data_IF_542021046671
#
_entry.id   IF_542021046671
#
_cell.length_a   1.000
_cell.length_b   1.000
_cell.length_c   1.000
_cell.angle_alpha   90.00
_cell.angle_beta   90.00
_cell.angle_gamma   90.00
#
_symmetry.space_group_name_H-M   'P 1'
#
loop_
_entity.id
_entity.type
_entity.pdbx_description
1 polymer ?
#
# COMPACT_ATOMS: atom_id res chain seq x y z
N UNK A 1 -3.53 -7.53 39.09
CA UNK A 1 -2.38 -7.52 39.33
C UNK A 1 -1.40 -7.02 38.31
N UNK A 2 -0.68 -6.04 38.13
CA UNK A 2 0.10 -5.62 37.11
C UNK A 2 1.46 -6.40 36.90
N UNK A 3 1.34 -6.56 35.86
CA UNK A 3 2.87 -7.50 36.04
C UNK A 3 4.04 -6.29 35.80
N UNK A 4 4.81 -6.68 36.86
CA UNK A 4 5.90 -5.32 36.92
C UNK A 4 6.91 -6.24 35.62
N UNK A 5 7.04 -5.38 34.48
CA UNK A 5 8.46 -5.15 33.75
C UNK A 5 9.21 -6.11 34.09
N UNK A 6 9.74 -7.37 33.46
CA UNK A 6 11.15 -8.33 34.12
C UNK A 6 12.06 -7.27 33.51
N UNK A 7 13.40 -7.23 34.14
CA UNK A 7 14.32 -6.57 34.10
C UNK A 7 14.98 -7.38 33.14
N UNK A 8 15.73 -7.01 32.09
CA UNK A 8 16.18 -7.36 30.98
C UNK A 8 17.49 -8.30 31.58
N UNK A 9 17.79 -9.45 31.00
CA UNK A 9 19.20 -10.01 31.62
C UNK A 9 20.21 -9.22 30.87
N UNK A 10 21.74 -8.96 31.48
CA UNK A 10 22.81 -8.50 30.87
C UNK A 10 22.73 -8.99 29.28
N UNK A 11 22.84 -9.96 28.68
CA UNK A 11 22.83 -10.64 27.89
C UNK A 11 21.52 -10.37 26.47
N UNK A 12 20.43 -10.29 26.78
CA UNK A 12 19.75 -9.74 26.84
C UNK A 12 19.61 -8.15 25.99
N UNK A 13 20.06 -7.62 27.20
CA UNK A 13 20.69 -6.08 26.74
C UNK A 13 21.46 -5.86 25.79
N UNK A 14 22.83 -6.54 25.82
CA UNK A 14 23.92 -6.46 24.67
C UNK A 14 23.68 -7.33 23.19
N UNK A 15 22.71 -8.21 23.34
CA UNK A 15 21.51 -8.63 21.64
C UNK A 15 21.02 -7.27 21.52
N UNK A 16 20.24 -6.87 21.88
CA UNK A 16 19.13 -5.83 21.88
C UNK A 16 20.50 -4.90 21.29
N UNK A 17 21.34 -3.93 22.05
CA UNK A 17 22.16 -3.00 21.82
C UNK A 17 23.06 -3.21 20.56
N UNK A 18 23.17 -4.60 20.65
CA UNK A 18 24.00 -4.87 19.08
C UNK A 18 23.13 -4.70 17.76
N UNK A 19 21.81 -5.19 18.22
CA UNK A 19 20.38 -5.20 17.27
C UNK A 19 20.30 -3.83 16.71
N UNK A 20 20.12 -2.72 17.82
CA UNK A 20 19.71 -1.34 17.85
C UNK A 20 21.36 -0.91 16.43
N UNK A 21 22.50 -1.08 16.95
CA UNK A 21 23.48 -0.38 16.26
C UNK A 21 23.81 -1.19 14.47
N UNK A 22 23.42 -2.46 14.57
CA UNK A 22 23.42 -2.88 13.35
C UNK A 22 22.02 -2.48 12.70
N UNK A 23 20.59 -2.33 13.01
CA UNK A 23 20.06 -2.13 12.19
C UNK A 23 20.05 -0.57 10.95
N UNK A 24 19.65 -0.92 9.88
CA UNK A 24 19.97 -0.70 8.86
C UNK A 24 18.78 0.44 8.57
N UNK A 25 18.80 1.87 8.67
CA UNK A 25 17.82 2.19 8.41
C UNK A 25 18.02 3.26 7.33
N UNK A 26 16.62 3.25 6.16
CA UNK A 26 16.77 4.53 5.30
C UNK A 26 15.38 5.20 5.04
N UNK A 27 15.13 6.26 5.09
CA UNK A 27 14.45 7.46 5.80
C UNK A 27 14.47 8.70 4.73
N UNK A 28 13.30 9.22 4.67
CA UNK A 28 13.37 10.21 3.86
C UNK A 28 11.53 10.38 4.39
N UNK A 29 11.64 11.73 5.18
CA UNK A 29 10.63 12.51 5.64
C UNK A 29 9.84 13.64 4.90
N UNK A 30 9.22 13.26 3.38
CA UNK A 30 8.47 14.36 2.88
C UNK A 30 7.12 14.48 3.05
N UNK A 31 6.59 15.28 2.46
CA UNK A 31 4.92 15.54 2.98
C UNK A 31 4.65 14.24 1.94
N UNK A 32 3.53 13.86 3.04
CA UNK A 32 2.66 13.05 2.01
C UNK A 32 1.63 13.58 1.40
N UNK A 33 1.37 13.33 -0.16
CA UNK A 33 0.88 14.24 -1.16
C UNK A 33 -0.86 14.29 -0.07
N UNK A 34 -1.68 14.44 0.03
CA UNK A 34 -3.32 14.97 0.04
C UNK A 34 -3.83 14.90 -0.61
N UNK A 35 -3.80 14.47 -1.52
CA UNK A 35 -4.47 14.07 -2.72
C UNK A 35 -3.13 13.44 -4.47
N UNK A 36 -3.91 12.98 -5.02
CA UNK A 36 -3.07 12.26 -6.44
C UNK A 36 -4.38 11.99 -7.60
N UNK A 37 -3.61 12.47 -8.47
CA UNK A 37 -4.34 12.03 -9.59
C UNK A 37 -4.22 10.47 -10.16
N UNK A 38 -5.08 9.63 -10.32
CA UNK A 38 -5.15 8.36 -10.42
C UNK A 38 -5.66 8.33 -12.35
N UNK A 39 -5.18 7.27 -13.30
CA UNK A 39 -5.62 6.66 -14.40
C UNK A 39 -6.62 5.94 -13.95
N UNK A 40 -7.78 5.99 -14.86
CA UNK A 40 -9.16 5.23 -15.22
C UNK A 40 -8.42 3.44 -14.89
N UNK A 41 -7.28 3.26 -15.67
CA UNK A 41 -7.25 1.70 -15.79
C UNK A 41 -6.40 1.40 -14.26
N UNK A 42 -6.11 2.52 -13.65
CA UNK A 42 -5.61 2.17 -11.93
C UNK A 42 -6.60 1.57 -11.32
N UNK A 43 -7.71 2.65 -11.90
CA UNK A 43 -9.31 2.33 -10.99
C UNK A 43 -9.79 0.97 -11.25
N UNK A 44 -9.47 0.35 -12.32
CA UNK A 44 -10.29 -1.12 -13.08
C UNK A 44 -8.89 -1.85 -12.27
N UNK A 45 -7.91 -1.78 -12.19
CA UNK A 45 -7.11 -2.30 -11.38
C UNK A 45 -6.67 -2.62 -10.03
N UNK A 46 -7.73 -1.94 -9.29
CA UNK A 46 -7.98 -1.68 -7.92
C UNK A 46 -9.57 -2.66 -8.06
N UNK A 47 -10.51 -2.86 -8.72
CA UNK A 47 -11.29 -3.20 -8.18
C UNK A 47 -12.70 -3.03 -9.40
N UNK A 48 -12.58 -1.99 -9.97
CA UNK A 48 -13.70 -1.06 -9.85
C UNK A 48 -13.88 -0.43 -11.85
N UNK A 49 -15.12 -0.62 -12.40
CA UNK A 49 -15.55 -0.21 -13.25
C UNK A 49 -16.01 1.49 -12.91
N UNK A 50 -15.68 2.25 -14.35
CA UNK A 50 -16.55 4.11 -14.26
C UNK A 50 -17.22 3.88 -14.93
N UNK A 51 -18.70 4.53 -14.34
CA UNK A 51 -19.92 4.41 -14.62
C UNK A 51 -20.29 5.86 -15.21
N UNK A 52 -20.81 6.16 -16.22
CA UNK A 52 -22.09 6.79 -16.58
C UNK A 52 -23.10 6.25 -16.67
N UNK A 53 -24.39 7.08 -15.75
CA UNK A 53 -25.55 6.36 -15.99
C UNK A 53 -26.39 7.32 -15.42
N UNK A 54 -27.59 6.55 -14.89
CA UNK A 54 -28.43 7.13 -13.58
C UNK A 54 -28.31 6.65 -12.39
N UNK A 55 -28.50 7.71 -11.25
CA UNK A 55 -28.41 7.15 -9.78
C UNK A 55 -29.86 7.77 -9.45
N UNK A 56 -30.67 7.47 -8.43
CA UNK A 56 -32.23 7.52 -8.44
C UNK A 56 -33.07 8.18 -9.59
N UNK A 57 -32.71 7.40 -10.83
CA UNK A 57 -33.31 8.56 -11.76
C UNK A 57 -32.62 9.79 -12.74
N UNK A 58 -31.25 9.95 -11.83
CA UNK A 58 -30.54 11.66 -11.84
C UNK A 58 -29.57 10.86 -12.43
N UNK A 59 -28.63 11.91 -13.64
CA UNK A 59 -27.75 11.88 -14.42
C UNK A 59 -26.30 11.75 -13.46
N UNK A 60 -25.73 10.54 -13.30
CA UNK A 60 -24.49 10.50 -11.98
C UNK A 60 -23.39 10.03 -12.87
N UNK A 61 -22.29 10.01 -12.22
CA UNK A 61 -21.01 8.88 -12.32
C UNK A 61 -20.54 8.56 -11.13
N UNK A 62 -20.46 6.73 -11.22
CA UNK A 62 -20.76 6.12 -10.33
C UNK A 62 -19.83 4.96 -10.42
N UNK A 63 -19.38 4.24 -9.34
CA UNK A 63 -18.38 2.45 -9.44
C UNK A 63 -19.34 1.56 -9.48
N UNK A 64 -18.74 0.51 -10.16
CA UNK A 64 -19.25 -0.61 -9.43
C UNK A 64 -17.97 -1.74 -9.68
N UNK A 65 -18.53 -3.07 -8.74
CA UNK A 65 -17.39 -3.62 -9.04
C UNK A 65 -16.90 -4.03 -10.41
N UNK A 66 -15.57 -4.52 -10.79
CA UNK A 66 -15.53 -5.00 -12.15
C UNK A 66 -15.72 -6.18 -12.16
N UNK A 67 -15.92 -7.55 -11.30
CA UNK A 67 -16.16 -8.70 -11.18
C UNK A 67 -17.97 -8.94 -12.08
N UNK A 68 -18.93 -7.86 -11.06
CA UNK A 68 -20.08 -7.81 -11.74
C UNK A 68 -20.33 -7.90 -13.56
N UNK A 69 -19.52 -7.19 -14.26
CA UNK A 69 -19.38 -7.48 -15.77
C UNK A 69 -20.54 -6.56 -15.85
N UNK A 70 -21.15 -5.62 -15.61
CA UNK A 70 -21.98 -4.32 -15.78
C UNK A 70 -22.02 -3.97 -17.42
N UNK A 71 -23.16 -4.26 -17.91
CA UNK A 71 -22.98 -3.56 -19.59
C UNK A 71 -23.92 -2.44 -19.65
N UNK A 72 -23.80 -1.43 -20.77
CA UNK A 72 -25.23 -0.47 -21.02
C UNK A 72 -26.65 -1.15 -21.06
N UNK A 73 -27.67 -0.52 -20.20
CA UNK A 73 -28.78 -1.23 -20.08
C UNK A 73 -29.16 -1.84 -19.08
N UNK A 74 -27.96 -2.41 -18.53
CA UNK A 74 -28.11 -2.85 -16.84
C UNK A 74 -28.73 -1.67 -16.00
N UNK A 75 -30.15 -2.08 -15.26
CA UNK A 75 -30.66 -1.76 -13.98
C UNK A 75 -30.27 -2.59 -13.13
N UNK A 76 -29.63 -2.11 -11.88
CA UNK A 76 -29.65 -2.48 -10.51
C UNK A 76 -29.92 -1.88 -9.49
N UNK A 77 -30.24 -2.96 -8.24
CA UNK A 77 -30.84 -2.00 -6.49
C UNK A 77 -29.07 -2.42 -5.91
N UNK A 78 -28.63 -1.23 -4.98
CA UNK A 78 -27.06 -1.49 -3.95
C UNK A 78 -27.56 -0.49 -3.33
N UNK A 79 -27.54 -0.75 -1.99
CA UNK A 79 -27.69 -0.26 -0.63
C UNK A 79 -28.76 0.56 -0.90
N UNK A 80 -30.11 -0.22 -1.37
CA UNK A 80 -31.30 0.62 -1.17
C UNK A 80 -31.42 1.97 -2.37
N UNK A 81 -30.49 2.04 -3.21
CA UNK A 81 -30.10 2.72 -4.39
C UNK A 81 -30.55 2.08 -5.51
N UNK A 82 -31.07 2.41 -6.96
CA UNK A 82 -31.10 1.96 -7.80
C UNK A 82 -30.49 2.90 -9.26
N UNK A 83 -29.95 1.94 -9.75
CA UNK A 83 -28.63 2.57 -10.72
C UNK A 83 -29.04 1.93 -12.13
N UNK A 84 -28.76 2.87 -13.31
CA UNK A 84 -29.00 2.45 -14.49
C UNK A 84 -27.58 2.70 -14.97
N UNK A 85 -26.89 1.37 -16.18
CA UNK A 85 -25.72 2.15 -16.22
C UNK A 85 -25.86 2.26 -18.37
N UNK A 86 -25.76 3.44 -18.28
CA UNK A 86 -25.80 3.78 -19.74
C UNK A 86 -24.46 3.73 -20.58
N UNK A 87 -23.63 3.83 -19.87
CA UNK A 87 -22.46 3.77 -20.79
C UNK A 87 -21.07 3.24 -19.58
N UNK A 88 -20.32 2.35 -19.68
CA UNK A 88 -19.07 1.34 -18.80
C UNK A 88 -17.69 2.70 -19.80
N UNK A 89 -17.36 3.77 -18.95
CA UNK A 89 -16.19 4.47 -19.63
C UNK A 89 -14.87 3.61 -19.66
N UNK A 90 -14.65 3.80 -20.90
CA UNK A 90 -12.74 3.29 -21.13
C UNK A 90 -12.00 4.19 -21.60
N UNK A 91 -12.64 5.94 -21.43
CA UNK A 91 -11.53 6.84 -21.16
C UNK A 91 -12.46 7.76 -20.45
N UNK A 92 -11.85 9.32 -19.88
CA UNK A 92 -12.15 10.00 -19.24
C UNK A 92 -12.41 10.80 -20.10
N UNK A 93 -13.82 11.82 -20.15
CA UNK A 93 -14.48 12.66 -20.67
C UNK A 93 -13.03 13.84 -20.64
N UNK A 94 -13.34 14.54 -21.63
CA UNK A 94 -12.25 15.66 -21.82
C UNK A 94 -12.26 16.62 -20.64
N UNK A 95 -10.87 16.77 -19.95
CA UNK A 95 -10.17 17.61 -18.89
C UNK A 95 -11.27 17.24 -17.79
N UNK A 96 -12.09 15.78 -17.47
CA UNK A 96 -12.21 15.37 -16.23
C UNK A 96 -11.21 14.49 -16.03
N UNK A 97 -10.81 14.75 -14.21
CA UNK A 97 -9.99 14.13 -13.74
C UNK A 97 -10.53 12.79 -12.58
N UNK A 98 -9.72 11.65 -11.93
CA UNK A 98 -10.02 10.97 -10.65
C UNK A 98 -9.09 11.55 -10.07
N UNK A 99 -9.25 11.20 -8.84
CA UNK A 99 -8.86 11.69 -8.15
C UNK A 99 -8.96 11.36 -6.36
N UNK A 100 -7.76 10.66 -5.52
CA UNK A 100 -7.36 9.80 -4.52
C UNK A 100 -7.15 10.70 -3.50
N UNK A 101 -7.93 10.61 -2.43
CA UNK A 101 -7.32 11.15 -0.97
C UNK A 101 -7.59 10.04 0.28
N UNK A 102 -6.50 9.64 0.91
CA UNK A 102 -6.46 9.42 1.95
C UNK A 102 -6.34 9.93 3.15
N UNK A 103 -7.15 9.91 4.19
CA UNK A 103 -7.55 10.47 5.35
C UNK A 103 -7.44 9.69 6.57
N UNK A 104 -7.05 9.86 7.60
CA UNK A 104 -7.39 9.50 9.03
C UNK A 104 -8.84 9.35 9.67
N UNK A 105 -9.61 8.38 9.69
CA UNK A 105 -11.16 8.83 10.10
C UNK A 105 -11.04 7.85 11.39
N UNK A 106 -11.74 8.33 12.54
CA UNK A 106 -12.17 6.83 13.60
C UNK A 106 -10.85 5.87 13.82
N UNK A 107 -9.28 6.27 13.98
CA UNK A 107 -8.20 5.77 14.20
C UNK A 107 -8.08 4.55 12.64
N UNK A 108 -8.28 4.88 11.31
CA UNK A 108 -8.18 4.05 10.13
C UNK A 108 -7.91 5.20 9.25
N UNK A 109 -6.77 4.97 8.35
CA UNK A 109 -7.38 5.21 7.06
C UNK A 109 -8.59 4.87 6.08
N UNK A 110 -8.68 5.63 5.61
CA UNK A 110 -9.87 5.94 4.92
C UNK A 110 -9.50 6.35 3.31
N UNK A 111 -9.39 5.53 2.12
CA UNK A 111 -9.27 5.82 1.10
C UNK A 111 -10.30 6.41 0.19
N UNK A 112 -10.61 7.44 -0.42
CA UNK A 112 -11.55 8.39 -0.87
C UNK A 112 -11.51 8.53 -2.46
N UNK A 113 -12.10 8.23 -3.81
CA UNK A 113 -12.02 8.58 -4.62
C UNK A 113 -13.39 9.48 -5.33
N UNK A 114 -12.47 10.45 -6.09
CA UNK A 114 -13.05 11.14 -6.34
C UNK A 114 -12.98 11.51 -7.82
N UNK A 115 -14.29 11.82 -8.71
CA UNK A 115 -15.01 12.34 -10.09
C UNK A 115 -14.36 13.48 -10.32
N UNK A 116 -13.27 14.41 -10.62
CA UNK A 116 -13.51 15.59 -10.78
C UNK A 116 -13.92 16.26 -12.06
N UNK A 117 -14.99 16.79 -12.69
CA UNK A 117 -15.65 17.23 -14.38
C UNK A 117 -14.46 18.66 -14.85
N UNK A 118 -14.56 18.65 -15.88
CA UNK A 118 -13.84 19.92 -16.27
C UNK A 118 -14.42 21.33 -16.47
N UNK A 119 -15.74 20.84 -16.13
CA UNK A 119 -16.63 21.88 -15.40
C UNK A 119 -17.55 21.25 -14.44
N UNK A 120 -18.09 21.83 -13.18
CA UNK A 120 -19.17 21.81 -12.43
C UNK A 120 -18.17 21.10 -10.98
N UNK A 121 -18.87 20.48 -10.28
CA UNK A 121 -18.27 20.04 -8.71
C UNK A 121 -18.27 18.71 -9.25
N UNK A 122 -17.09 18.48 -8.04
CA UNK A 122 -16.49 17.32 -7.78
C UNK A 122 -17.71 16.34 -6.91
N UNK A 123 -17.45 14.72 -7.50
CA UNK A 123 -18.53 14.13 -6.78
C UNK A 123 -17.38 13.17 -6.00
N UNK A 124 -17.93 12.68 -4.45
CA UNK A 124 -17.47 11.41 -4.57
C UNK A 124 -17.79 10.08 -5.16
N UNK A 125 -17.25 8.62 -5.50
CA UNK A 125 -17.58 7.96 -6.21
C UNK A 125 -17.39 6.72 -5.10
N UNK A 126 -16.35 6.49 -3.69
CA UNK A 126 -16.55 5.82 -2.77
C UNK A 126 -15.27 6.49 -1.66
N UNK A 127 -15.94 5.53 -0.99
CA UNK A 127 -15.29 5.58 0.53
C UNK A 127 -14.91 4.60 1.24
N UNK A 128 -14.07 3.87 1.39
CA UNK A 128 -13.23 2.68 1.59
C UNK A 128 -12.31 2.45 2.52
N UNK A 129 -12.25 2.07 3.85
CA UNK A 129 -10.73 2.00 4.87
C UNK A 129 -9.96 1.39 3.96
N UNK A 130 -8.71 1.62 3.90
CA UNK A 130 -7.91 1.89 3.03
C UNK A 130 -6.92 0.74 2.86
N UNK A 131 -7.08 -0.21 3.99
CA UNK A 131 -6.50 -1.20 4.21
C UNK A 131 -7.44 -2.53 3.14
N UNK A 132 -8.68 -2.31 3.35
CA UNK A 132 -9.71 -3.15 2.55
C UNK A 132 -9.32 -2.91 0.72
N UNK A 133 -9.14 -1.69 0.55
CA UNK A 133 -8.58 -1.50 -0.57
C UNK A 133 -7.47 -1.68 -1.06
N UNK A 134 -6.23 -1.61 -0.24
CA UNK A 134 -5.31 -2.42 -1.25
C UNK A 134 -4.90 -3.84 -0.90
N UNK A 135 -5.51 -4.32 0.31
CA UNK A 135 -5.83 -5.88 0.26
C UNK A 135 -6.52 -6.42 -0.82
N UNK A 136 -7.56 -5.73 -1.34
CA UNK A 136 -8.47 -6.35 -2.43
C UNK A 136 -7.72 -5.87 -3.68
N UNK A 137 -6.84 -5.29 -3.75
CA UNK A 137 -5.87 -5.09 -5.08
C UNK A 137 -4.66 -5.39 -5.20
N UNK A 138 -4.15 -5.84 -3.71
CA UNK A 138 -2.62 -6.52 -4.20
C UNK A 138 -2.89 -8.26 -4.45
N UNK A 139 -4.50 -8.57 -3.71
CA UNK A 139 -4.95 -9.90 -4.59
C UNK A 139 -5.34 -10.08 -5.81
N UNK A 140 -6.09 -8.94 -6.63
CA UNK A 140 -6.14 -9.20 -7.43
C UNK A 140 -5.05 -9.01 -8.71
N UNK A 141 -4.38 -8.40 -7.84
CA UNK A 141 -2.89 -8.67 -8.69
C UNK A 141 -1.72 -9.58 -8.93
N UNK A 142 -2.44 -10.31 -7.56
CA UNK A 142 -1.30 -11.55 -7.47
C UNK A 142 -0.14 -10.91 -6.85
N UNK A 143 -0.20 -9.90 -5.89
CA UNK A 143 1.35 -9.59 -5.41
C UNK A 143 1.11 -10.25 -4.12
N UNK A 144 1.79 -11.28 -4.36
CA UNK A 144 1.55 -12.08 -2.69
C UNK A 144 2.84 -11.86 -1.50
N UNK A 145 3.65 -11.44 -2.12
CA UNK A 145 4.89 -10.69 -1.27
C UNK A 145 4.28 -8.95 0.06
N UNK A 146 3.47 -8.59 -0.67
CA UNK A 146 2.85 -7.33 -0.42
C UNK A 146 1.59 -7.85 0.58
N UNK A 147 0.73 -8.98 0.36
CA UNK A 147 0.05 -8.98 1.55
C UNK A 147 0.38 -10.04 2.20
N UNK A 148 1.77 -10.40 2.00
CA UNK A 148 2.56 -11.51 2.98
C UNK A 148 2.48 -10.43 4.00
N UNK A 149 3.74 -9.81 3.73
CA UNK A 149 3.97 -8.64 4.82
C UNK A 149 3.11 -7.44 5.01
N UNK A 150 1.93 -7.15 4.77
CA UNK A 150 0.93 -6.05 4.83
C UNK A 150 0.82 -6.26 6.40
N UNK A 151 1.40 -5.16 7.32
CA UNK A 151 0.60 -5.29 8.65
C UNK A 151 -0.11 -4.46 9.03
N UNK A 152 -0.04 -3.38 8.60
CA UNK A 152 -1.21 -2.14 9.04
C UNK A 152 -1.27 -1.19 7.66
N UNK A 153 -2.49 -0.27 7.65
CA UNK A 153 -2.52 0.70 7.27
C UNK A 153 -3.28 1.64 7.42
N UNK A 154 -2.96 3.30 7.61
CA UNK A 154 -3.19 4.45 7.81
C UNK A 154 -3.18 5.64 6.32
N UNK A 155 -2.09 6.53 6.69
CA UNK A 155 -1.89 7.92 6.25
C UNK A 155 -0.49 6.69 5.26
N UNK A 156 0.04 6.07 5.96
CA UNK A 156 1.22 5.10 5.94
C UNK A 156 0.57 3.73 6.05
N UNK A 157 1.24 2.67 5.36
CA UNK A 157 0.65 1.28 5.07
C UNK A 157 2.44 0.74 5.62
N UNK A 158 2.52 -0.29 6.05
CA UNK A 158 3.22 -0.92 6.82
C UNK A 158 3.12 -2.26 6.76
N UNK A 159 4.85 -2.41 5.93
CA UNK A 159 5.36 -3.80 5.46
C UNK A 159 6.02 -4.64 6.94
N UNK A 160 5.89 -5.94 7.33
CA UNK A 160 7.00 -6.44 8.23
C UNK A 160 7.05 -8.08 7.08
N UNK A 161 8.18 -8.33 6.53
CA UNK A 161 8.84 -9.54 6.20
C UNK A 161 10.28 -9.63 6.96
N UNK A 162 9.60 -11.34 7.79
CA UNK A 162 10.65 -11.62 8.38
C UNK A 162 11.01 -13.18 8.04
N UNK A 163 12.05 -13.26 8.14
CA UNK A 163 13.16 -15.22 7.54
C UNK A 163 13.62 -15.39 8.95
N UNK A 164 13.32 -16.70 9.22
CA UNK A 164 13.97 -17.01 10.33
C UNK A 164 14.25 -16.34 11.87
N UNK A 165 15.18 -17.18 12.91
CA UNK A 165 15.62 -16.70 13.99
C UNK A 165 16.39 -15.52 13.88
N UNK A 166 15.74 -14.49 15.41
CA UNK A 166 16.61 -13.58 15.00
C UNK A 166 17.88 -13.70 16.32
N UNK A 167 19.10 -13.03 16.03
CA UNK A 167 20.45 -13.32 16.88
C UNK A 167 20.91 -12.09 16.44
N UNK A 168 22.69 -12.21 16.95
CA UNK A 168 23.45 -11.35 16.76
C UNK A 168 23.23 -10.43 15.07
N UNK A 169 22.70 -9.31 15.13
CA UNK A 169 23.08 -8.90 14.08
C UNK A 169 24.49 -8.62 13.32
N UNK A 170 24.48 -8.45 11.79
CA UNK A 170 25.89 -7.96 11.20
C UNK A 170 26.02 -6.79 11.13
N UNK A 171 26.95 -6.30 10.98
CA UNK A 171 27.34 -4.93 10.61
C UNK A 171 26.97 -4.99 9.08
N UNK A 172 27.90 -3.69 8.69
CA UNK A 172 27.40 -3.22 6.93
C UNK A 172 28.01 -4.19 6.10
N UNK A 173 29.35 -3.94 6.36
CA UNK A 173 30.72 -4.86 5.41
C UNK A 173 30.28 -6.07 5.63
N UNK A 174 29.74 -6.93 6.76
CA UNK A 174 29.61 -8.30 6.09
C UNK A 174 27.83 -8.85 5.94
N UNK A 175 26.99 -7.55 5.18
CA UNK A 175 26.40 -7.94 4.63
C UNK A 175 26.08 -8.65 3.05
N UNK A 176 25.39 -9.77 3.10
CA UNK A 176 25.75 -10.29 1.34
C UNK A 176 25.56 -8.98 0.58
N UNK A 177 25.72 -9.22 -0.84
CA UNK A 177 25.23 -8.10 -1.46
C UNK A 177 23.94 -7.91 -2.11
N UNK A 178 23.17 -8.85 -1.98
CA UNK A 178 21.49 -8.98 -2.25
C UNK A 178 21.07 -7.61 -0.91
N UNK A 179 21.30 -8.40 0.16
CA UNK A 179 21.25 -6.87 1.46
C UNK A 179 21.44 -5.44 1.20
N UNK A 180 22.97 -5.38 0.60
CA UNK A 180 23.63 -4.18 0.13
C UNK A 180 22.13 -3.29 -0.97
N UNK A 181 22.09 -4.43 -1.83
CA UNK A 181 21.39 -3.86 -2.96
C UNK A 181 20.10 -3.82 -2.62
N UNK A 182 19.21 -4.25 -1.98
CA UNK A 182 17.66 -4.21 -1.13
C UNK A 182 17.71 -2.36 -0.63
N UNK A 183 19.26 -2.12 -0.01
CA UNK A 183 19.04 -0.92 1.14
C UNK A 183 19.20 0.39 -0.08
N UNK A 184 19.73 0.24 -0.92
CA UNK A 184 19.82 0.88 -2.14
C UNK A 184 18.55 1.29 -2.56
N UNK A 185 17.94 0.36 -3.14
CA UNK A 185 16.82 0.25 -4.21
C UNK A 185 15.40 1.01 -3.02
N UNK A 186 15.48 0.28 -1.81
CA UNK A 186 14.70 0.94 -1.07
C UNK A 186 14.55 2.38 -0.77
N UNK A 187 15.79 2.91 -0.38
CA UNK A 187 16.24 4.37 -0.75
C UNK A 187 16.18 4.96 -1.95
N UNK A 188 16.34 4.15 -2.87
CA UNK A 188 15.48 5.35 -4.66
C UNK A 188 14.05 4.85 -4.35
N UNK A 189 13.39 3.61 -4.24
CA UNK A 189 12.03 4.08 -4.12
C UNK A 189 11.63 4.93 -3.04
N UNK A 190 11.61 4.87 -1.92
CA UNK A 190 11.54 6.03 -1.26
C UNK A 190 11.66 7.61 -1.28
N UNK A 191 13.02 7.57 -2.22
CA UNK A 191 13.16 9.15 -2.91
C UNK A 191 12.23 9.31 -4.27
N UNK A 192 12.14 8.08 -5.35
CA UNK A 192 12.00 9.08 -6.73
C UNK A 192 10.86 8.32 -7.01
N UNK A 193 9.85 7.88 -6.13
CA UNK A 193 8.79 7.09 -6.16
C UNK A 193 7.37 7.69 -5.49
N UNK A 194 7.53 7.44 -3.64
CA UNK A 194 7.12 7.40 -2.95
C UNK A 194 7.12 9.08 -2.37
N UNK A 195 8.29 9.28 -2.12
CA UNK A 195 8.21 11.43 -1.70
C UNK A 195 8.88 10.75 -0.33
N UNK A 196 7.93 9.87 0.48
CA UNK A 196 8.11 9.75 1.72
C UNK A 196 8.15 8.35 2.21
N UNK A 197 8.84 8.23 3.05
CA UNK A 197 8.85 6.66 4.02
C UNK A 197 9.93 6.27 4.75
N UNK A 198 10.18 5.03 4.96
CA UNK A 198 11.02 4.31 5.41
C UNK A 198 11.28 2.91 5.92
N UNK A 199 12.45 2.77 5.53
CA UNK A 199 12.77 0.98 5.20
C UNK A 199 14.41 0.66 6.33
N UNK A 200 13.41 -0.32 6.87
CA UNK A 200 14.29 -0.98 8.06
C UNK A 200 15.19 -2.72 7.46
N UNK A 201 15.83 -3.12 7.60
CA UNK A 201 16.65 -3.89 7.64
C UNK A 201 17.71 -4.37 8.88
N UNK A 202 18.01 -5.28 9.41
CA UNK A 202 18.31 -6.42 10.40
C UNK A 202 18.47 -7.44 9.91
N UNK A 203 19.95 -7.88 9.70
CA UNK A 203 20.17 -9.16 9.48
C UNK A 203 21.32 -9.94 10.07
N UNK A 204 20.95 -11.06 10.69
CA UNK A 204 21.43 -12.51 11.50
C UNK A 204 21.99 -13.09 10.88
N UNK A 205 22.89 -13.03 9.56
CA UNK A 205 23.67 -13.96 9.20
C UNK A 205 22.77 -14.83 8.60
N UNK A 206 23.12 -16.55 7.90
CA UNK A 206 22.75 -17.31 7.54
C UNK A 206 22.19 -18.46 8.81
N UNK A 207 21.49 -19.12 8.57
CA UNK A 207 21.21 -20.72 10.04
C UNK A 207 22.11 -21.54 9.14
N UNK A 208 21.81 -23.01 9.67
CA UNK A 208 22.49 -24.00 9.13
C UNK A 208 22.69 -24.65 7.76
N UNK A 209 21.33 -24.15 7.42
CA UNK A 209 21.10 -24.82 5.90
C UNK A 209 21.25 -23.77 4.77
N UNK A 210 21.99 -22.53 5.41
CA UNK A 210 22.77 -21.40 4.01
C UNK A 210 21.61 -20.68 4.41
N UNK A 211 20.10 -20.70 4.60
CA UNK A 211 19.38 -19.85 4.25
C UNK A 211 19.49 -18.23 5.11
N UNK A 212 19.17 -16.85 4.97
CA UNK A 212 19.12 -15.88 5.36
C UNK A 212 18.08 -15.80 6.38
N UNK A 213 19.04 -15.03 7.38
CA UNK A 213 17.67 -14.58 8.78
C UNK A 213 17.45 -13.09 8.74
N UNK A 214 16.52 -12.74 8.50
CA UNK A 214 16.68 -10.95 8.66
C UNK A 214 15.01 -10.64 9.11
N UNK A 215 14.93 -9.44 9.59
CA UNK A 215 13.79 -8.65 9.44
C UNK A 215 13.76 -7.59 8.97
N UNK A 216 12.69 -7.00 7.92
CA UNK A 216 12.74 -5.79 7.31
C UNK A 216 11.52 -5.20 7.27
N UNK A 217 11.06 -3.78 7.51
CA UNK A 217 10.10 -3.26 7.34
C UNK A 217 10.04 -2.08 6.92
N UNK A 218 8.78 -1.95 6.09
CA UNK A 218 8.52 -0.84 5.20
C UNK A 218 7.36 0.03 5.87
N UNK A 219 7.91 1.64 5.81
CA UNK A 219 6.76 2.71 6.03
C UNK A 219 6.67 2.97 4.40
N UNK A 220 5.66 3.14 4.07
CA UNK A 220 5.07 3.76 2.89
C UNK A 220 3.72 4.88 2.53
N UNK A 221 3.73 6.16 2.46
CA UNK A 221 2.86 6.63 1.99
C UNK A 221 1.59 6.07 1.42
N UNK A 222 0.05 5.73 2.20
CA UNK A 222 -0.77 4.66 1.61
C UNK A 222 -1.47 4.82 -0.16
N UNK A 223 -1.42 6.24 -0.08
CA UNK A 223 -1.52 6.37 -1.07
C UNK A 223 -0.42 6.58 -2.37
N UNK A 224 0.11 6.72 -2.33
CA UNK A 224 1.07 5.65 -3.29
C UNK A 224 1.51 4.49 -3.43
N UNK A 225 0.70 3.81 -2.72
CA UNK A 225 0.97 2.46 -2.79
C UNK A 225 -0.43 1.84 -4.37
N UNK A 226 -1.44 2.84 -4.12
CA UNK A 226 -2.42 2.89 -4.85
C UNK A 226 -1.90 3.34 -6.83
N UNK A 227 -0.81 3.30 -6.82
CA UNK A 227 -0.48 3.51 -8.51
C UNK A 227 1.00 2.17 -8.31
N UNK A 228 -0.18 1.19 -9.62
CA UNK A 228 0.46 0.12 -9.51
C UNK A 228 2.15 -0.21 -9.84
N UNK A 229 3.08 0.74 -10.56
CA UNK A 229 4.02 0.91 -10.56
C UNK A 229 5.31 1.18 -9.45
N UNK A 230 4.61 1.35 -8.06
CA UNK A 230 5.11 2.00 -7.37
C UNK A 230 5.14 0.60 -6.24
N UNK A 231 3.77 -0.09 -6.35
CA UNK A 231 3.32 -1.56 -5.66
C UNK A 231 4.15 -2.56 -6.28
N UNK A 232 4.08 -2.47 -7.75
CA UNK A 232 4.76 -3.87 -8.31
C UNK A 232 6.34 -3.47 -8.28
N UNK A 233 7.12 -2.60 -7.85
CA UNK A 233 8.27 -2.13 -7.63
C UNK A 233 8.28 -2.96 -6.08
N UNK A 234 7.80 -2.60 -4.78
CA UNK A 234 7.79 -2.66 -4.12
C UNK A 234 7.90 -4.14 -3.77
N UNK A 235 6.31 -4.76 -4.83
CA UNK A 235 6.37 -6.33 -4.16
C UNK A 235 7.82 -7.33 -5.15
N UNK A 236 8.70 -6.73 -5.94
CA UNK A 236 9.89 -6.92 -6.25
C UNK A 236 11.16 -6.91 -5.23
N UNK A 237 10.67 -5.88 -4.94
CA UNK A 237 11.95 -5.47 -3.59
C UNK A 237 11.82 -6.71 -2.17
N UNK A 238 10.42 -7.28 -2.11
CA UNK A 238 10.20 -7.42 -1.01
C UNK A 238 10.35 -9.72 -1.31
N UNK A 239 9.95 -9.41 -2.82
CA UNK A 239 10.05 -10.93 -3.28
C UNK A 239 11.76 -10.99 -3.39
N UNK A 240 12.42 -10.43 -4.16
CA UNK A 240 14.00 -10.73 -4.18
C UNK A 240 14.70 -10.84 -2.64
N UNK A 241 14.41 -10.03 -1.22
CA UNK A 241 14.85 -10.65 0.08
C UNK A 241 14.52 -11.77 -0.18
N UNK A 242 13.76 -13.32 -0.58
CA UNK A 242 13.39 -14.26 -0.16
C UNK A 242 14.23 -15.20 -0.88
#
# INVERSE_FOLDING_TARGET
MKKKAGKLTAEELAAKHQTALHTYVREVWGTIPDETEVKLRSLKAWGFDLIAGLREGEPAVFVADAADGREAGDVYEERGERFEVREVLRELPRGARLVVRVTHEERRGVARLYYRPGRGEETELFALPAAELLLAYFKKRGWGKLLEAFHSSGLTTEFIQSRGSSGKAWPYEALPPKMRRALREAADTIKKRAGAGRFTLVYFGKNKDGEDRYVVTWLLPTIQLLDASVAEHVEGLLAALD
#
